data_IF_281960981115
#
_entry.id   IF_281960981115
#
_cell.length_a   1.000
_cell.length_b   1.000
_cell.length_c   1.000
_cell.angle_alpha   90.00
_cell.angle_beta   90.00
_cell.angle_gamma   90.00
#
_symmetry.space_group_name_H-M   'P 1'
#
loop_
_entity.id
_entity.type
_entity.pdbx_description
1 polymer ?
#
# COMPACT_ATOMS: atom_id res chain seq x y z
N UNK A 1 -11.36 -8.19 -17.63
CA UNK A 1 -11.96 -6.86 -16.78
C UNK A 1 -10.67 -6.93 -16.07
N UNK A 2 -10.60 -5.25 -16.11
CA UNK A 2 -9.40 -4.35 -15.45
C UNK A 2 -9.38 -4.40 -13.76
N UNK A 3 -8.78 -4.80 -13.49
CA UNK A 3 -8.14 -4.62 -11.66
C UNK A 3 -7.57 -3.45 -11.77
N UNK A 4 -8.47 -2.87 -10.53
CA UNK A 4 -8.17 -1.06 -10.34
C UNK A 4 -6.92 -1.39 -9.48
N UNK A 5 -6.14 -0.28 -9.39
CA UNK A 5 -4.97 -0.47 -8.14
C UNK A 5 -4.34 1.20 -7.72
N UNK A 6 -4.41 1.07 -6.52
CA UNK A 6 -3.87 2.44 -6.09
C UNK A 6 -2.38 2.34 -6.02
N UNK A 7 -1.99 3.84 -5.84
CA UNK A 7 -0.52 4.10 -5.75
C UNK A 7 -0.37 4.71 -4.71
N UNK A 8 0.37 4.47 -3.77
CA UNK A 8 1.11 4.91 -1.71
C UNK A 8 2.34 5.18 -2.16
N UNK A 9 2.56 6.63 -1.24
CA UNK A 9 4.23 6.92 -1.12
C UNK A 9 4.22 7.21 0.45
N UNK A 10 4.84 5.94 1.07
CA UNK A 10 5.34 6.51 2.75
C UNK A 10 5.97 7.24 2.67
N UNK A 11 6.73 7.64 1.97
CA UNK A 11 7.54 9.21 2.22
C UNK A 11 6.65 10.45 2.28
N UNK A 12 5.81 10.42 2.54
CA UNK A 12 4.65 11.93 1.93
C UNK A 12 3.75 11.68 3.11
N UNK A 13 3.29 10.47 3.80
CA UNK A 13 2.28 10.03 4.67
C UNK A 13 2.75 9.58 6.01
N UNK A 14 1.56 9.84 6.55
CA UNK A 14 1.54 8.43 7.69
C UNK A 14 1.23 7.38 7.64
N UNK A 15 1.70 6.15 8.56
CA UNK A 15 1.68 4.88 8.80
C UNK A 15 -0.62 4.73 8.99
N UNK A 16 -0.88 5.65 9.88
CA UNK A 16 -2.54 5.85 10.02
C UNK A 16 -3.29 6.23 8.88
N UNK A 17 -3.21 7.16 7.97
CA UNK A 17 -3.68 7.81 6.55
C UNK A 17 -3.30 6.63 5.99
N UNK A 18 -2.20 5.41 5.30
CA UNK A 18 -1.91 5.04 4.90
C UNK A 18 -2.92 3.59 5.12
N UNK A 19 -3.22 3.30 6.33
CA UNK A 19 -3.85 2.00 6.59
C UNK A 19 -5.51 2.67 6.35
N UNK A 20 -5.89 4.16 6.58
CA UNK A 20 -7.37 3.90 6.17
C UNK A 20 -7.71 4.41 4.77
N UNK A 21 -6.55 5.32 3.88
CA UNK A 21 -6.44 4.82 2.22
C UNK A 21 -6.68 3.61 1.76
N UNK A 22 -6.23 2.62 2.18
CA UNK A 22 -6.25 1.07 2.18
C UNK A 22 -7.97 0.60 2.46
N UNK A 23 -8.17 0.88 3.55
CA UNK A 23 -9.59 0.64 4.30
C UNK A 23 -10.63 1.18 3.06
N UNK A 24 -10.17 2.30 2.38
CA UNK A 24 -10.78 3.13 1.83
C UNK A 24 -10.89 1.96 0.41
N UNK A 25 -9.70 1.81 -0.40
CA UNK A 25 -9.55 1.26 -1.49
C UNK A 25 -10.52 0.16 -1.95
N UNK A 26 -10.31 -0.89 -0.41
CA UNK A 26 -10.62 -2.32 0.05
C UNK A 26 -12.25 -1.92 -0.21
N UNK A 27 -12.59 -0.95 0.41
CA UNK A 27 -14.23 -0.64 0.61
C UNK A 27 -15.18 -0.40 -0.93
N UNK A 28 -14.17 0.09 -1.84
CA UNK A 28 -14.56 0.18 -3.23
C UNK A 28 -13.91 -0.52 -3.98
N UNK A 29 -13.41 -1.78 -3.78
CA UNK A 29 -13.18 -2.76 -4.47
C UNK A 29 -11.59 -2.73 -5.09
N UNK A 30 -10.66 -1.98 -4.65
CA UNK A 30 -9.43 -1.95 -5.20
C UNK A 30 -8.54 -3.24 -4.90
N UNK A 31 -7.93 -4.03 -5.69
CA UNK A 31 -7.57 -5.14 -5.68
C UNK A 31 -5.40 -5.15 -6.11
N UNK A 32 -5.12 -4.41 -6.61
CA UNK A 32 -3.37 -3.57 -6.26
C UNK A 32 -3.26 -2.95 -5.47
N UNK A 33 -1.94 -2.95 -4.94
CA UNK A 33 -1.64 -1.51 -4.26
C UNK A 33 0.44 -1.59 -5.51
N UNK A 34 0.17 -0.54 -5.74
CA UNK A 34 1.46 0.27 -6.39
C UNK A 34 2.44 1.02 -5.56
N UNK A 35 3.66 1.36 -5.09
CA UNK A 35 4.52 1.84 -4.45
C UNK A 35 5.49 2.28 -5.50
N UNK A 36 6.15 3.70 -6.07
CA UNK A 36 7.55 3.85 -6.26
C UNK A 36 8.80 3.54 -5.44
N UNK A 37 9.49 3.13 -6.24
CA UNK A 37 11.04 2.80 -5.19
C UNK A 37 11.70 4.37 -5.59
N UNK A 38 11.40 5.03 -6.30
CA UNK A 38 12.42 5.92 -6.38
C UNK A 38 12.20 7.27 -5.14
N UNK A 39 11.87 7.15 -4.43
CA UNK A 39 12.16 7.89 -3.29
C UNK A 39 12.46 7.11 -2.02
N UNK A 40 13.37 6.03 -2.38
CA UNK A 40 13.77 5.74 -1.21
C UNK A 40 15.28 5.56 -1.32
N UNK A 41 16.03 6.42 -1.71
CA UNK A 41 17.32 6.48 -2.11
C UNK A 41 17.79 6.63 -0.61
N UNK A 42 17.33 7.48 0.43
CA UNK A 42 17.47 7.32 2.07
C UNK A 42 17.41 6.98 2.90
N UNK A 43 15.90 5.59 2.98
CA UNK A 43 15.93 4.76 3.46
C UNK A 43 15.40 3.74 3.00
N UNK A 44 15.78 2.69 2.45
CA UNK A 44 15.36 1.53 1.96
C UNK A 44 14.96 0.65 2.83
N UNK A 45 15.55 0.25 3.66
CA UNK A 45 15.09 -0.83 4.55
C UNK A 45 13.69 -0.27 5.71
N UNK A 46 13.31 0.85 5.84
CA UNK A 46 12.62 0.96 6.45
C UNK A 46 11.43 1.41 5.93
N UNK A 47 11.25 1.75 4.72
CA UNK A 47 10.25 1.93 3.39
C UNK A 47 9.85 0.36 2.99
N UNK A 48 10.69 -0.72 3.12
CA UNK A 48 10.34 -2.25 2.68
C UNK A 48 9.52 -2.77 3.69
N UNK A 49 10.00 -2.10 5.11
CA UNK A 49 9.54 -2.82 6.14
C UNK A 49 7.75 -1.91 6.39
N UNK A 50 7.84 -0.71 6.41
CA UNK A 50 6.24 -0.20 6.41
C UNK A 50 5.45 -1.09 4.81
N UNK A 51 6.19 -1.17 3.74
CA UNK A 51 5.54 -1.69 2.71
C UNK A 51 4.71 -3.26 3.13
N UNK A 52 5.75 -3.89 3.57
CA UNK A 52 5.60 -5.34 4.17
C UNK A 52 4.34 -5.09 4.94
N UNK A 53 4.46 -4.29 5.98
CA UNK A 53 3.46 -4.11 7.28
C UNK A 53 2.31 -3.95 6.52
N UNK A 54 2.29 -2.43 5.25
CA UNK A 54 0.79 -2.14 4.29
C UNK A 54 0.33 -3.48 4.16
N UNK A 55 1.49 -4.40 3.76
CA UNK A 55 0.95 -5.49 2.30
C UNK A 55 -0.03 -6.51 3.02
N UNK A 56 0.86 -6.82 4.27
CA UNK A 56 -0.06 -7.66 5.67
C UNK A 56 -1.32 -7.43 6.29
N UNK A 57 -1.23 -5.75 6.37
CA UNK A 57 -2.67 -5.67 6.92
C UNK A 57 -3.92 -5.71 5.98
N UNK A 58 -3.30 -5.24 4.43
CA UNK A 58 -4.33 -5.29 2.94
C UNK A 58 -4.97 -6.91 3.48
N UNK A 59 -4.09 -8.11 3.35
CA UNK A 59 -4.04 -9.12 2.97
C UNK A 59 -4.85 -9.82 4.17
N UNK A 60 -4.61 -9.34 5.49
CA UNK A 60 -5.28 -9.48 6.52
C UNK A 60 -6.56 -9.01 6.35
N UNK A 61 -7.46 -8.24 6.23
CA UNK A 61 -8.55 -7.59 6.24
C UNK A 61 -9.14 -7.76 4.61
N UNK A 62 -8.67 -8.00 3.75
CA UNK A 62 -9.28 -8.16 2.47
C UNK A 62 -7.93 -9.16 1.45
N UNK A 63 -8.76 -9.32 0.51
CA UNK A 63 -8.10 -10.57 -0.70
C UNK A 63 -7.45 -9.61 -1.60
N UNK A 64 -6.79 -8.72 -1.45
CA UNK A 64 -5.89 -7.53 -2.06
C UNK A 64 -4.66 -8.79 -2.88
N UNK A 65 -4.78 -8.76 -4.18
CA UNK A 65 -3.45 -9.61 -4.68
C UNK A 65 -2.31 -8.77 -4.99
N UNK A 66 -1.11 -9.51 -4.38
CA UNK A 66 -0.27 -8.36 -5.21
C UNK A 66 0.44 -8.57 -6.77
N UNK A 67 0.48 -7.40 -7.50
CA UNK A 67 1.42 -7.12 -8.67
C UNK A 67 3.05 -7.15 -8.77
#
# INVERSE_FOLDING_TARGET
>A
MGTLGISIYPSKSTMVEMKAYIDLAVKYGYQRLFTSMLEVADNAQATVAIFTEIIQYGKRTSNISRC
#
